data_IF_924490055310
#
_entry.id   IF_924490055310
#
_cell.length_a   1.000
_cell.length_b   1.000
_cell.length_c   1.000
_cell.angle_alpha   90.00
_cell.angle_beta   90.00
_cell.angle_gamma   90.00
#
_symmetry.space_group_name_H-M   'P 1'
#
loop_
_entity.id
_entity.type
_entity.pdbx_description
1 polymer ?
#
# COMPACT_ATOMS: atom_id res chain seq x y z
N UNK A 1 27.30 -20.70 31.67
CA UNK A 1 27.03 -21.67 30.48
C UNK A 1 26.56 -20.34 29.16
N UNK A 2 27.17 -19.61 28.18
CA UNK A 2 26.38 -18.41 27.10
C UNK A 2 25.57 -19.58 26.63
N UNK A 3 24.50 -19.11 26.29
CA UNK A 3 23.38 -19.66 25.77
C UNK A 3 23.40 -19.24 24.05
N UNK A 4 24.05 -20.32 23.57
CA UNK A 4 24.21 -19.68 21.67
C UNK A 4 22.62 -20.57 20.99
N UNK A 5 21.69 -19.97 20.20
CA UNK A 5 20.86 -20.56 18.98
C UNK A 5 21.96 -20.51 17.96
N UNK A 6 22.16 -21.78 17.13
CA UNK A 6 22.00 -22.00 15.94
C UNK A 6 21.45 -22.03 14.73
N UNK A 7 21.12 -20.79 13.89
CA UNK A 7 19.68 -20.26 12.91
C UNK A 7 19.90 -21.19 12.18
N UNK A 8 18.86 -21.54 11.38
CA UNK A 8 18.84 -22.40 10.19
C UNK A 8 18.81 -21.62 9.04
N UNK A 9 19.66 -21.79 7.51
CA UNK A 9 19.79 -21.27 6.17
C UNK A 9 18.53 -21.44 5.91
N UNK A 10 18.04 -20.16 4.86
CA UNK A 10 18.04 -18.97 4.93
C UNK A 10 17.44 -18.12 6.34
N UNK A 11 18.04 -17.12 6.83
CA UNK A 11 17.43 -16.94 7.95
C UNK A 11 17.89 -15.37 7.50
N UNK A 12 16.73 -14.03 7.87
CA UNK A 12 17.27 -12.67 8.65
C UNK A 12 16.90 -12.64 10.00
N UNK A 13 18.59 -11.85 10.45
CA UNK A 13 18.41 -11.64 11.63
C UNK A 13 18.47 -9.86 11.86
N UNK A 14 17.79 -9.32 12.70
CA UNK A 14 17.66 -7.91 12.99
C UNK A 14 18.81 -7.63 14.24
N UNK A 15 19.07 -6.58 14.84
CA UNK A 15 20.11 -6.47 15.60
C UNK A 15 20.30 -4.76 16.06
N UNK A 16 19.60 -5.04 17.38
CA UNK A 16 20.43 -2.80 17.29
C UNK A 16 21.64 -2.89 17.29
N UNK A 17 22.69 -1.95 16.47
CA UNK A 17 24.23 -1.66 16.82
C UNK A 17 24.44 -1.42 18.29
N UNK A 18 23.74 -0.88 18.98
CA UNK A 18 24.21 -0.98 19.82
C UNK A 18 23.47 -1.28 20.94
N UNK A 19 23.32 -2.77 20.88
CA UNK A 19 22.97 -4.22 21.79
C UNK A 19 21.75 -3.24 23.15
N UNK A 20 21.07 -2.51 22.81
CA UNK A 20 19.89 -1.88 23.96
C UNK A 20 18.95 -2.76 23.78
N UNK A 21 18.73 -2.96 22.19
CA UNK A 21 17.07 -3.90 22.40
C UNK A 21 17.43 -5.29 22.21
N UNK A 22 16.23 -6.34 22.13
CA UNK A 22 16.70 -8.13 21.60
C UNK A 22 16.91 -7.91 20.60
N UNK A 23 17.52 -8.91 19.86
CA UNK A 23 17.39 -9.38 18.46
C UNK A 23 16.47 -10.18 17.97
N UNK A 24 15.42 -9.94 16.87
CA UNK A 24 14.98 -10.74 16.40
C UNK A 24 14.77 -11.22 15.07
N UNK A 25 14.70 -12.30 14.58
CA UNK A 25 14.87 -12.71 13.45
C UNK A 25 14.14 -14.22 12.66
N UNK A 26 13.62 -13.74 11.14
CA UNK A 26 13.34 -14.52 11.13
C UNK A 26 13.56 -16.20 9.80
N UNK A 27 13.88 -17.20 10.23
CA UNK A 27 14.30 -19.03 9.72
C UNK A 27 13.10 -18.53 8.29
N UNK A 28 13.56 -19.32 7.46
CA UNK A 28 12.74 -19.68 6.26
C UNK A 28 12.89 -20.77 6.17
N UNK A 29 11.76 -21.39 5.37
CA UNK A 29 12.09 -22.59 4.50
C UNK A 29 12.52 -22.50 3.50
N UNK A 30 13.25 -23.29 2.41
CA UNK A 30 13.77 -23.39 1.44
C UNK A 30 13.02 -22.95 -0.07
N UNK A 31 11.74 -23.12 0.29
CA UNK A 31 10.45 -23.08 -0.49
C UNK A 31 9.15 -22.07 0.03
N UNK A 32 9.62 -21.29 1.41
CA UNK A 32 9.27 -20.37 1.73
C UNK A 32 9.84 -18.85 1.89
N UNK A 33 11.29 -18.44 1.53
CA UNK A 33 11.75 -17.49 0.89
C UNK A 33 11.52 -16.78 -0.17
N UNK A 34 10.80 -15.35 0.28
CA UNK A 34 9.96 -14.72 -0.82
C UNK A 34 10.90 -15.02 -1.89
N UNK A 35 9.82 -14.68 -3.11
CA UNK A 35 10.50 -15.30 -4.33
C UNK A 35 9.46 -14.06 -5.47
N UNK A 36 9.99 -14.03 -6.47
CA UNK A 36 9.69 -12.25 -7.29
C UNK A 36 9.14 -13.09 -8.20
N UNK A 37 7.77 -13.24 -8.37
CA UNK A 37 6.69 -13.46 -9.32
C UNK A 37 6.66 -12.70 -10.33
N UNK A 38 7.35 -12.70 -11.76
CA UNK A 38 6.78 -12.02 -12.52
C UNK A 38 6.34 -12.30 -13.97
N UNK A 39 6.23 -13.60 -13.84
CA UNK A 39 4.88 -14.04 -14.53
C UNK A 39 3.13 -13.88 -13.96
N UNK A 40 3.69 -12.96 -12.53
CA UNK A 40 1.98 -12.75 -11.86
C UNK A 40 1.00 -11.71 -12.68
N UNK A 41 -0.30 -12.46 -12.94
CA UNK A 41 -1.46 -11.76 -13.48
C UNK A 41 -0.94 -10.16 -12.95
N UNK A 42 -1.21 -8.76 -13.80
CA UNK A 42 -1.67 -7.10 -13.56
C UNK A 42 -2.23 -7.14 -12.00
N UNK A 43 -1.91 -6.58 -11.53
CA UNK A 43 -2.79 -5.64 -10.23
C UNK A 43 -2.63 -6.98 -8.81
N UNK A 44 -1.56 -7.61 -9.02
CA UNK A 44 -1.25 -9.35 -8.12
C UNK A 44 -0.23 -8.77 -7.28
N UNK A 45 -0.05 -9.34 -6.04
CA UNK A 45 1.20 -9.12 -5.74
C UNK A 45 2.16 -10.32 -5.39
N UNK A 46 2.98 -9.65 -6.33
CA UNK A 46 4.80 -10.74 -6.99
C UNK A 46 4.99 -11.58 -6.34
N UNK A 47 5.04 -11.43 -4.91
CA UNK A 47 5.50 -12.32 -3.94
C UNK A 47 4.19 -13.22 -3.45
N UNK A 48 2.87 -13.38 -4.15
CA UNK A 48 1.97 -14.62 -4.12
C UNK A 48 1.80 -15.33 -5.19
N UNK A 49 2.98 -16.63 -5.34
CA UNK A 49 2.79 -17.19 -6.42
C UNK A 49 1.33 -17.92 -6.80
N UNK A 50 0.66 -17.93 -6.23
CA UNK A 50 -0.73 -18.62 -6.37
C UNK A 50 -2.43 -17.90 -5.50
N UNK A 51 -2.40 -16.44 -5.85
CA UNK A 51 -3.26 -15.72 -5.37
C UNK A 51 -4.42 -16.26 -6.37
N UNK A 52 -5.08 -17.19 -5.78
CA UNK A 52 -6.58 -17.06 -6.31
C UNK A 52 -6.75 -15.90 -5.07
N UNK A 53 -8.14 -15.04 -6.32
CA UNK A 53 -9.52 -13.31 -5.84
C UNK A 53 -10.22 -15.13 -4.97
N UNK A 54 -9.82 -15.01 -3.61
CA UNK A 54 -10.59 -15.28 -2.80
C UNK A 54 -12.19 -14.06 -2.44
N UNK A 55 -13.28 -14.35 -3.15
CA UNK A 55 -14.11 -13.50 -2.91
C UNK A 55 -14.35 -13.57 -1.44
N UNK A 56 -14.32 -12.63 -0.88
CA UNK A 56 -14.68 -12.16 0.52
C UNK A 56 -15.79 -12.83 0.82
N UNK A 57 -16.08 -13.90 1.10
CA UNK A 57 -17.51 -14.77 1.99
C UNK A 57 -17.06 -14.16 3.60
N UNK A 58 -18.12 -13.77 3.71
CA UNK A 58 -18.09 -12.34 5.06
C UNK A 58 -17.92 -13.65 6.28
N UNK A 59 -16.66 -14.12 6.05
CA UNK A 59 -16.13 -14.14 7.91
C UNK A 59 -16.33 -13.26 8.73
N UNK A 60 -17.42 -13.18 9.04
CA UNK A 60 -16.98 -12.25 10.62
C UNK A 60 -16.54 -12.74 11.17
N UNK A 61 -15.08 -12.66 11.44
CA UNK A 61 -13.85 -12.94 12.39
C UNK A 61 -14.18 -12.02 13.78
N UNK A 62 -13.94 -12.57 14.83
CA UNK A 62 -14.26 -11.55 15.92
C UNK A 62 -12.85 -10.70 15.53
N UNK A 63 -13.24 -9.10 15.70
CA UNK A 63 -11.77 -8.54 15.41
C UNK A 63 -11.28 -8.77 16.83
N UNK A 64 -9.95 -9.51 17.44
CA UNK A 64 -9.41 -8.70 18.44
C UNK A 64 -8.37 -7.92 18.05
N UNK A 65 -8.01 -7.08 19.58
CA UNK A 65 -6.87 -6.38 19.32
C UNK A 65 -6.34 -5.60 21.13
N UNK A 66 -6.30 -4.54 20.82
CA UNK A 66 -5.77 -3.67 21.62
C UNK A 66 -6.63 -2.18 21.44
N UNK A 67 -7.25 -2.01 22.76
CA UNK A 67 -7.74 -0.59 22.50
C UNK A 67 -6.99 0.35 23.77
N UNK A 68 -6.61 1.29 23.05
CA UNK A 68 -6.26 2.48 23.64
C UNK A 68 -6.39 3.40 24.48
N UNK A 69 -7.65 3.39 24.19
CA UNK A 69 -8.67 4.09 24.83
C UNK A 69 -8.72 3.51 26.64
N UNK A 70 -8.83 2.31 26.84
CA UNK A 70 -9.22 1.24 27.89
C UNK A 70 -7.87 0.21 28.32
N UNK A 71 -6.83 0.50 27.31
CA UNK A 71 -5.18 0.12 27.70
C UNK A 71 -5.23 -1.23 27.94
N UNK A 72 -6.60 -1.76 27.12
CA UNK A 72 -6.63 -3.69 27.63
C UNK A 72 -6.79 -4.36 26.36
N UNK A 73 -6.01 -5.80 26.28
CA UNK A 73 -6.66 -6.35 24.87
C UNK A 73 -7.92 -6.83 25.05
N UNK A 74 -8.81 -6.73 23.62
CA UNK A 74 -9.88 -7.69 23.79
C UNK A 74 -10.12 -8.42 22.67
N UNK A 75 -11.07 -9.94 22.64
CA UNK A 75 -10.92 -10.81 21.87
C UNK A 75 -12.39 -10.20 20.98
N UNK A 76 -13.14 -9.36 21.17
CA UNK A 76 -14.16 -9.05 20.03
C UNK A 76 -14.79 -7.80 20.36
N UNK A 77 -13.94 -7.24 19.61
CA UNK A 77 -14.76 -5.57 19.56
C UNK A 77 -15.57 -5.12 19.65
N UNK A 78 -16.60 -5.99 19.04
CA UNK A 78 -18.32 -5.41 19.12
C UNK A 78 -18.54 -5.70 19.95
N UNK A 79 -17.97 -6.53 21.49
CA UNK A 79 -18.41 -6.63 22.75
C UNK A 79 -17.67 -5.62 23.43
N UNK A 80 -16.45 -5.05 23.41
CA UNK A 80 -15.54 -3.99 24.33
C UNK A 80 -15.94 -2.91 23.83
N UNK A 81 -16.55 -2.50 22.69
CA UNK A 81 -17.41 -1.40 22.59
C UNK A 81 -18.29 -1.21 22.92
N UNK A 82 -19.19 -2.02 23.92
CA UNK A 82 -20.38 -1.76 24.61
C UNK A 82 -20.44 -1.81 26.21
N UNK A 83 -19.15 -2.51 26.07
CA UNK A 83 -18.69 -2.56 28.08
C UNK A 83 -18.47 -0.87 28.60
N UNK A 84 -18.67 -0.88 29.84
CA UNK A 84 -19.08 0.04 30.85
C UNK A 84 -17.85 1.29 30.69
N UNK A 85 -16.66 0.54 30.66
CA UNK A 85 -15.72 1.43 30.95
C UNK A 85 -15.98 2.51 29.14
N UNK A 86 -15.29 1.66 28.01
CA UNK A 86 -15.15 2.10 26.99
C UNK A 86 -16.65 3.13 26.61
N UNK A 87 -17.80 2.83 27.10
CA UNK A 87 -18.48 3.98 26.89
C UNK A 87 -18.62 5.14 28.03
N UNK A 88 -18.21 4.76 29.09
CA UNK A 88 -18.75 6.05 29.56
C UNK A 88 -17.53 6.86 29.19
N UNK A 89 -16.00 6.40 28.82
CA UNK A 89 -15.23 7.30 28.22
C UNK A 89 -15.57 7.93 27.19
N UNK A 90 -16.08 7.26 25.75
CA UNK A 90 -16.87 7.66 24.82
C UNK A 90 -17.66 8.31 24.82
N UNK A 91 -18.71 8.71 25.97
CA UNK A 91 -19.43 9.89 26.48
C UNK A 91 -19.21 11.16 26.93
N UNK A 92 -17.94 11.17 27.61
CA UNK A 92 -17.48 12.34 27.95
C UNK A 92 -16.32 13.03 26.87
N UNK A 93 -17.86 13.88 26.56
CA UNK A 93 -16.94 14.89 25.67
C UNK A 93 -15.18 15.64 25.90
N UNK A 94 -15.27 15.68 27.76
CA UNK A 94 -14.08 16.10 27.53
C UNK A 94 -12.51 15.85 26.80
N UNK A 95 -12.78 14.22 27.03
CA UNK A 95 -11.92 13.11 26.20
C UNK A 95 -11.27 13.46 24.95
N UNK A 96 -12.60 14.64 23.58
CA UNK A 96 -12.41 14.15 22.59
C UNK A 96 -12.21 15.99 22.09
N UNK A 97 -11.94 17.11 22.95
CA UNK A 97 -11.88 18.28 23.36
C UNK A 97 -10.98 18.81 22.25
N UNK A 98 -9.51 18.23 22.26
CA UNK A 98 -8.29 18.71 21.13
C UNK A 98 -9.50 17.53 19.60
N UNK A 99 -9.74 16.97 19.22
CA UNK A 99 -10.32 16.72 17.74
C UNK A 99 -10.98 17.69 17.93
N UNK A 100 -12.24 18.26 18.77
CA UNK A 100 -13.16 19.26 18.68
C UNK A 100 -12.30 20.54 18.01
N UNK A 101 -11.53 20.78 18.93
CA UNK A 101 -10.70 22.04 18.65
C UNK A 101 -9.90 21.74 17.09
N UNK A 102 -9.27 21.11 16.57
CA UNK A 102 -8.56 20.75 15.75
C UNK A 102 -9.97 20.77 14.16
N UNK A 103 -10.85 19.92 14.19
CA UNK A 103 -11.86 20.09 13.26
C UNK A 103 -12.49 21.19 13.45
N UNK A 104 -12.95 21.96 14.75
CA UNK A 104 -13.15 23.54 14.34
C UNK A 104 -12.57 24.74 13.70
N UNK A 105 -11.25 24.03 14.00
CA UNK A 105 -9.94 25.07 13.26
C UNK A 105 -9.81 25.02 11.77
N UNK A 106 -9.98 23.34 11.35
CA UNK A 106 -9.47 23.11 10.36
C UNK A 106 -10.37 23.48 8.97
N UNK A 107 -10.40 24.51 8.43
CA UNK A 107 -11.52 25.06 7.21
C UNK A 107 -12.06 23.87 6.21
N UNK A 108 -13.08 22.74 6.92
CA UNK A 108 -13.50 22.11 5.76
C UNK A 108 -14.52 22.40 5.20
N UNK A 109 -14.13 23.31 4.39
CA UNK A 109 -15.11 24.03 2.69
C UNK A 109 -16.30 22.34 3.12
N UNK A 110 -17.11 23.22 2.82
CA UNK A 110 -18.46 21.84 3.10
C UNK A 110 -18.81 22.82 1.56
N UNK A 111 -18.45 22.36 0.65
CA UNK A 111 -18.86 22.25 -0.75
C UNK A 111 -19.85 21.48 -0.93
N UNK A 112 -20.90 21.97 -1.12
CA UNK A 112 -22.13 21.28 -1.39
C UNK A 112 -21.45 20.73 -2.70
N UNK A 113 -21.51 19.29 -3.27
CA UNK A 113 -21.43 19.02 -4.27
C UNK A 113 -22.15 19.66 -5.11
N UNK A 114 -21.42 20.30 -6.24
CA UNK A 114 -21.91 20.82 -7.66
C UNK A 114 -22.76 19.61 -8.16
N UNK A 115 -23.61 19.50 -8.54
CA UNK A 115 -25.03 18.45 -8.80
C UNK A 115 -24.45 17.01 -9.65
N UNK A 116 -23.40 17.25 -10.66
CA UNK A 116 -23.09 16.65 -11.17
C UNK A 116 -21.52 15.74 -11.46
N UNK A 117 -20.89 16.09 -10.25
CA UNK A 117 -19.46 15.41 -9.85
C UNK A 117 -19.80 13.66 -9.77
N UNK A 118 -19.93 12.51 -10.81
CA UNK A 118 -19.12 11.35 -10.74
C UNK A 118 -17.73 11.32 -10.85
N UNK A 119 -17.09 10.81 -10.21
CA UNK A 119 -16.18 10.43 -10.06
C UNK A 119 -15.64 9.41 -11.12
N UNK A 120 -14.83 9.68 -12.28
CA UNK A 120 -14.55 8.10 -13.02
C UNK A 120 -13.64 7.70 -12.65
N UNK A 121 -13.91 6.63 -12.15
CA UNK A 121 -12.58 5.47 -12.00
C UNK A 121 -11.96 5.48 -13.08
N UNK A 122 -10.08 5.45 -12.48
CA UNK A 122 -8.71 5.07 -13.42
C UNK A 122 -9.04 3.85 -14.10
N UNK A 123 -10.22 2.79 -13.84
CA UNK A 123 -10.31 1.79 -14.46
C UNK A 123 -10.97 1.53 -15.86
N UNK A 124 -12.38 2.51 -16.06
CA UNK A 124 -12.53 2.12 -17.21
C UNK A 124 -11.99 2.03 -17.96
N UNK A 125 -11.24 2.39 -18.33
CA UNK A 125 -10.44 2.32 -19.83
C UNK A 125 -9.97 1.13 -20.14
N UNK A 126 -9.97 -0.07 -19.73
CA UNK A 126 -9.35 -1.41 -19.47
C UNK A 126 -10.52 -2.50 -19.76
N UNK A 127 -12.01 -2.26 -19.43
CA UNK A 127 -13.08 -3.24 -20.06
C UNK A 127 -13.31 -3.19 -21.31
N UNK A 128 -13.12 -4.22 -22.16
CA UNK A 128 -14.00 -4.40 -23.59
C UNK A 128 -15.58 -4.25 -23.36
N UNK A 129 -16.21 -3.16 -24.04
CA UNK A 129 -17.56 -3.10 -24.49
C UNK A 129 -17.90 -4.74 -24.25
N UNK A 130 -18.83 -5.15 -23.60
CA UNK A 130 -20.01 -6.17 -24.50
C UNK A 130 -21.50 -5.16 -24.33
N UNK A 131 -21.33 -5.27 -25.82
CA UNK A 131 -23.13 -4.56 -26.39
C UNK A 131 -23.75 -4.29 -25.84
N UNK A 132 -24.11 -3.29 -26.10
CA UNK A 132 -25.94 -2.40 -26.54
C UNK A 132 -26.29 -1.25 -26.03
N UNK A 133 -25.91 0.16 -26.56
CA UNK A 133 -26.70 1.15 -27.25
C UNK A 133 -25.98 1.70 -27.84
N UNK A 134 -26.99 2.31 -29.21
CA UNK A 134 -26.64 3.59 -30.32
C UNK A 134 -27.32 4.96 -29.30
N UNK A 135 -26.48 6.30 -29.25
CA UNK A 135 -25.57 6.84 -30.57
C UNK A 135 -25.02 7.23 -29.45
N UNK A 136 -24.28 8.09 -29.98
CA UNK A 136 -23.79 9.34 -31.16
C UNK A 136 -22.57 9.35 -31.08
N UNK A 137 -21.82 9.20 -32.85
CA UNK A 137 -20.45 9.33 -33.05
C UNK A 137 -19.52 10.95 -32.38
N UNK A 138 -18.55 10.92 -32.79
CA UNK A 138 -17.35 11.45 -33.12
C UNK A 138 -16.19 10.68 -33.73
N UNK A 139 -15.50 11.13 -34.87
CA UNK A 139 -14.49 10.12 -35.65
C UNK A 139 -13.26 10.48 -35.21
N UNK A 140 -12.26 10.18 -35.45
CA UNK A 140 -11.10 10.49 -34.86
C UNK A 140 -10.52 9.18 -35.63
N UNK A 141 -9.48 9.66 -36.25
CA UNK A 141 -8.69 8.67 -37.43
C UNK A 141 -7.64 7.84 -36.79
N UNK A 142 -7.43 6.54 -37.59
CA UNK A 142 -6.10 5.63 -37.01
C UNK A 142 -5.27 5.80 -37.49
N UNK A 143 -4.12 6.65 -37.02
CA UNK A 143 -2.88 6.47 -36.90
C UNK A 143 -2.33 7.51 -35.52
N UNK A 144 -1.65 6.61 -34.78
CA UNK A 144 -0.10 6.84 -34.84
C UNK A 144 0.28 5.95 -34.04
N UNK A 145 1.43 5.88 -33.63
CA UNK A 145 2.66 4.64 -33.34
C UNK A 145 2.36 5.34 -31.32
N UNK A 146 1.85 4.45 -30.67
CA UNK A 146 1.73 4.67 -28.95
C UNK A 146 3.31 4.05 -28.23
N UNK A 147 4.17 5.49 -28.79
CA UNK A 147 5.12 4.85 -27.97
C UNK A 147 4.99 4.88 -26.17
N UNK A 148 4.82 4.06 -25.78
CA UNK A 148 5.04 4.74 -23.80
C UNK A 148 6.56 5.53 -23.66
N UNK A 149 6.36 6.35 -23.84
CA UNK A 149 7.22 7.43 -23.44
C UNK A 149 6.89 7.58 -22.03
N UNK A 150 7.30 7.03 -20.96
CA UNK A 150 6.49 7.42 -19.22
C UNK A 150 7.56 8.79 -19.27
N UNK A 151 6.95 10.21 -19.10
CA UNK A 151 7.77 11.06 -19.15
C UNK A 151 7.38 11.18 -17.56
N UNK A 152 8.72 11.40 -16.41
CA UNK A 152 9.06 11.24 -15.38
C UNK A 152 9.69 12.24 -15.33
N UNK A 153 8.45 13.65 -14.81
CA UNK A 153 9.00 14.57 -14.33
C UNK A 153 10.34 14.52 -13.52
N UNK A 154 11.66 15.17 -14.07
CA UNK A 154 12.56 15.26 -13.11
C UNK A 154 12.46 16.61 -12.28
N UNK A 155 12.59 16.26 -11.07
CA UNK A 155 12.62 17.35 -10.22
C UNK A 155 14.00 18.59 -10.86
N UNK A 156 13.79 19.41 -10.99
CA UNK A 156 14.99 20.64 -10.98
C UNK A 156 15.48 21.32 -10.01
N UNK A 157 16.50 20.30 -9.10
CA UNK A 157 17.25 20.70 -8.48
C UNK A 157 18.38 21.54 -8.94
N UNK A 158 18.35 23.01 -8.92
CA UNK A 158 19.69 24.13 -9.48
C UNK A 158 21.01 23.93 -9.09
N UNK A 159 21.56 23.49 -9.96
CA UNK A 159 23.45 22.96 -9.50
C UNK A 159 23.80 23.04 -10.25
N UNK A 160 24.62 23.93 -10.99
CA UNK A 160 25.22 23.85 -12.50
C UNK A 160 26.70 23.13 -12.00
N UNK A 161 26.77 22.20 -12.84
CA UNK A 161 28.25 22.05 -12.84
C UNK A 161 28.74 20.88 -14.35
N UNK A 162 28.94 21.09 -15.44
CA UNK A 162 29.54 20.84 -16.47
C UNK A 162 29.69 18.64 -16.28
N UNK A 163 29.04 18.70 -17.55
CA UNK A 163 29.69 17.07 -18.78
C UNK A 163 29.28 16.48 -17.97
N UNK A 164 28.96 14.70 -18.60
CA UNK A 164 29.03 14.22 -19.93
C UNK A 164 27.54 13.59 -20.27
N UNK A 165 27.10 13.81 -21.54
CA UNK A 165 26.02 13.03 -21.77
C UNK A 165 26.09 11.56 -22.23
N UNK A 166 26.14 11.09 -21.68
CA UNK A 166 26.93 9.05 -21.89
C UNK A 166 25.36 8.59 -21.86
N UNK A 167 25.46 8.35 -23.31
CA UNK A 167 24.18 7.66 -24.02
C UNK A 167 23.76 6.40 -23.32
N UNK A 168 22.61 5.63 -23.15
CA UNK A 168 22.18 4.86 -22.02
C UNK A 168 22.70 3.60 -22.79
N UNK A 169 22.56 3.61 -23.67
CA UNK A 169 22.92 2.24 -24.70
C UNK A 169 24.04 1.71 -24.57
N UNK A 170 24.89 2.35 -24.42
CA UNK A 170 26.20 1.67 -24.03
C UNK A 170 26.87 1.24 -22.90
N UNK A 171 26.21 1.29 -21.70
CA UNK A 171 26.68 0.56 -20.67
C UNK A 171 26.19 -0.92 -20.58
N UNK A 172 25.56 -1.50 -21.06
CA UNK A 172 25.21 -2.67 -20.86
C UNK A 172 26.03 -3.64 -21.81
N UNK A 173 26.52 -2.96 -22.53
CA UNK A 173 27.54 -3.81 -23.54
C UNK A 173 29.11 -4.17 -22.98
N UNK A 174 29.62 -3.39 -22.09
CA UNK A 174 30.72 -3.39 -21.15
C UNK A 174 30.75 -4.37 -19.71
N UNK A 175 29.51 -4.74 -19.16
CA UNK A 175 29.11 -5.56 -18.28
C UNK A 175 29.42 -7.03 -18.43
N UNK A 176 28.85 -7.44 -19.46
CA UNK A 176 28.99 -8.93 -19.59
C UNK A 176 30.22 -10.18 -21.03
N UNK A 177 31.08 -9.43 -21.08
CA UNK A 177 32.13 -10.08 -21.78
C UNK A 177 33.05 -10.12 -20.30
N UNK A 178 33.30 -10.70 -19.27
CA UNK A 178 34.52 -11.15 -19.06
C UNK A 178 34.21 -12.19 -17.92
#
# INVERSE_FOLDING_TARGET
MKNYKVFKKPYILIEDCKNKYQPFYKEYANSEAPKLHLDSPTLCCPFQATKKYKQSGKRRHTREGFCEVCYVRFSNYEEHIKEFEHREFAKDNSNYKKLDTFISTSAFESASPPEEYTPQSPTLKLTPVSSGRNQVGVHCDDNEKYSQTLHFSLVSTEGDLGQDVVLFDHFIAEVFDK
#
